data_IF_059834686385
#
_entry.id   IF_059834686385
#
_cell.length_a   1.000
_cell.length_b   1.000
_cell.length_c   1.000
_cell.angle_alpha   90.00
_cell.angle_beta   90.00
_cell.angle_gamma   90.00
#
_symmetry.space_group_name_H-M   'P 1'
#
loop_
_entity.id
_entity.type
_entity.pdbx_description
1 polymer ?
#
# COMPACT_ATOMS: atom_id res chain seq x y z
N UNK A 1 14.04 -12.72 -9.66
CA UNK A 1 12.51 -12.10 -10.02
C UNK A 1 12.49 -10.92 -9.98
N UNK A 2 11.88 -10.60 -10.98
CA UNK A 2 11.74 -8.74 -11.63
C UNK A 2 10.77 -8.07 -10.26
N UNK A 3 11.82 -7.53 -9.48
CA UNK A 3 11.30 -6.59 -8.53
C UNK A 3 10.71 -5.31 -9.33
N UNK A 4 9.05 -5.46 -9.48
CA UNK A 4 8.33 -4.55 -10.42
C UNK A 4 9.14 -3.00 -9.35
N UNK A 5 8.60 -2.01 -10.01
CA UNK A 5 9.33 -1.13 -9.45
C UNK A 5 8.31 -0.76 -8.35
N UNK A 6 9.02 0.07 -7.55
CA UNK A 6 8.04 0.19 -5.49
C UNK A 6 7.14 1.33 -6.38
N UNK A 7 7.15 2.20 -7.22
CA UNK A 7 6.25 3.39 -7.94
C UNK A 7 4.90 2.55 -8.80
N UNK A 8 5.08 1.67 -9.11
CA UNK A 8 4.11 0.66 -9.62
C UNK A 8 3.27 -0.09 -8.34
N UNK A 9 3.95 -0.72 -7.72
CA UNK A 9 3.38 -1.24 -6.76
C UNK A 9 2.20 -0.31 -5.45
N UNK A 10 2.82 0.53 -5.33
CA UNK A 10 2.04 2.15 -4.52
C UNK A 10 0.98 2.05 -5.46
N UNK A 11 0.83 2.50 -6.55
CA UNK A 11 0.11 3.02 -7.79
C UNK A 11 -0.91 1.61 -7.95
N UNK A 12 -1.01 0.69 -7.52
CA UNK A 12 -1.88 -0.77 -7.30
C UNK A 12 -2.51 -0.30 -6.02
N UNK A 13 -1.72 0.03 -5.36
CA UNK A 13 -2.48 -0.26 -3.52
C UNK A 13 -3.59 0.84 -3.80
N UNK A 14 -3.18 2.03 -4.46
CA UNK A 14 -3.98 2.90 -4.28
C UNK A 14 -4.89 3.47 -5.55
N UNK A 15 -4.94 1.98 -6.26
CA UNK A 15 -6.48 2.28 -7.08
C UNK A 15 -7.04 1.01 -6.23
N UNK A 16 -6.68 -0.02 -5.83
CA UNK A 16 -7.26 -0.92 -5.00
C UNK A 16 -8.12 -0.40 -3.93
N UNK A 17 -7.41 0.72 -2.97
CA UNK A 17 -8.01 1.67 -2.16
C UNK A 17 -8.95 2.40 -2.75
N UNK A 18 -9.08 3.39 -3.75
CA UNK A 18 -10.04 3.47 -4.31
C UNK A 18 -11.28 3.37 -5.16
N UNK A 19 -11.02 2.05 -5.46
CA UNK A 19 -12.39 1.04 -5.48
C UNK A 19 -12.89 0.60 -4.51
N UNK A 20 -12.32 0.08 -3.12
CA UNK A 20 -12.92 -0.09 -2.24
C UNK A 20 -13.96 1.01 -1.72
N UNK A 21 -13.02 2.11 -1.75
CA UNK A 21 -13.90 3.07 -0.90
C UNK A 21 -15.00 3.54 -2.03
N UNK A 22 -14.98 3.33 -2.75
CA UNK A 22 -15.82 3.70 -4.06
C UNK A 22 -17.00 2.61 -3.51
N UNK A 23 -16.68 1.30 -3.84
CA UNK A 23 -17.97 0.01 -3.04
C UNK A 23 -17.97 0.24 -2.08
N UNK A 24 -17.81 0.83 -0.48
CA UNK A 24 -17.98 1.19 0.63
C UNK A 24 -19.10 1.88 0.53
N UNK A 25 -18.90 3.17 -0.48
CA UNK A 25 -19.97 4.17 -0.55
C UNK A 25 -21.11 4.19 -0.76
N UNK A 26 -20.72 3.32 -1.70
CA UNK A 26 -22.37 2.83 -2.52
C UNK A 26 -23.07 1.43 -2.46
N UNK A 27 -22.91 0.93 -1.39
CA UNK A 27 -22.97 -0.22 -0.49
C UNK A 27 -24.15 0.24 0.50
N UNK A 28 -25.47 -0.21 0.70
CA UNK A 28 -26.36 -0.15 1.62
C UNK A 28 -26.46 -1.30 3.06
N UNK A 29 -25.62 -2.36 2.21
CA UNK A 29 -25.32 -3.73 2.94
C UNK A 29 -24.53 -3.43 4.44
N UNK A 30 -24.40 -3.50 5.89
CA UNK A 30 -23.57 -3.32 6.63
C UNK A 30 -22.50 -4.87 7.05
N UNK A 31 -22.88 -5.31 6.31
CA UNK A 31 -21.35 -6.75 6.01
C UNK A 31 -20.84 -6.04 5.09
N UNK A 32 -21.34 -5.42 4.14
CA UNK A 32 -20.47 -5.60 2.48
C UNK A 32 -19.65 -4.19 3.14
N UNK A 33 -20.26 -3.13 3.76
CA UNK A 33 -19.57 -1.64 4.24
C UNK A 33 -18.05 -2.71 5.09
N UNK A 34 -18.61 -3.20 6.16
CA UNK A 34 -17.54 -3.99 6.90
C UNK A 34 -15.92 -4.81 6.50
N UNK A 35 -16.69 -5.44 5.24
CA UNK A 35 -15.85 -6.29 4.30
C UNK A 35 -15.13 -4.93 3.63
N UNK A 36 -15.37 -4.27 3.21
CA UNK A 36 -14.79 -3.25 2.32
C UNK A 36 -13.58 -2.24 3.35
N UNK A 37 -14.09 -2.34 4.23
CA UNK A 37 -13.38 -1.52 5.83
C UNK A 37 -12.55 -2.41 6.10
N UNK A 38 -12.52 -3.87 6.37
CA UNK A 38 -11.53 -4.37 6.85
C UNK A 38 -10.61 -4.56 5.92
N UNK A 39 -10.70 -4.93 4.04
CA UNK A 39 -9.87 -4.64 3.23
C UNK A 39 -9.23 -3.79 2.91
N UNK A 40 -9.47 -2.13 2.87
CA UNK A 40 -8.85 -1.02 2.93
C UNK A 40 -7.92 -1.19 4.17
N UNK A 41 -8.23 -1.29 5.57
CA UNK A 41 -6.86 -1.59 6.59
C UNK A 41 -5.92 -2.09 6.20
N UNK A 42 -5.90 -3.90 5.54
CA UNK A 42 -4.89 -4.38 4.65
C UNK A 42 -4.17 -3.85 4.22
N UNK A 43 -5.02 -3.00 2.93
CA UNK A 43 -4.06 -2.39 1.89
C UNK A 43 -3.80 -1.05 2.23
N UNK A 44 -3.82 -0.51 3.61
CA UNK A 44 -3.19 0.58 4.00
C UNK A 44 -1.87 0.24 4.93
N UNK A 45 -1.91 -1.04 5.74
CA UNK A 45 -0.74 -1.64 5.96
C UNK A 45 0.16 -2.11 5.33
N UNK A 46 -0.34 -2.66 3.69
CA UNK A 46 0.78 -3.14 2.70
C UNK A 46 1.31 -2.12 2.27
N UNK A 47 0.40 -0.75 2.10
CA UNK A 47 1.09 0.53 1.15
C UNK A 47 2.07 1.13 2.54
N UNK A 48 2.01 1.27 3.78
CA UNK A 48 2.70 1.84 4.62
C UNK A 48 3.86 0.66 5.05
N UNK A 49 3.70 -0.53 4.81
CA UNK A 49 4.66 -1.19 4.30
C UNK A 49 5.62 -1.39 3.41
N UNK A 50 5.43 -1.12 1.88
CA UNK A 50 5.89 -0.28 0.73
C UNK A 50 6.31 0.81 1.21
N UNK A 51 6.19 1.76 1.58
CA UNK A 51 6.93 3.02 2.26
C UNK A 51 7.82 3.09 3.18
N UNK A 52 7.99 2.26 3.99
CA UNK A 52 9.04 1.96 4.85
C UNK A 52 10.35 1.29 4.06
N UNK A 53 9.79 0.01 3.51
CA UNK A 53 10.47 -0.34 2.56
C UNK A 53 11.52 0.80 1.69
N UNK A 54 10.91 1.23 0.71
CA UNK A 54 11.38 2.87 0.47
C UNK A 54 12.13 3.73 1.30
N UNK A 55 11.74 3.95 1.86
CA UNK A 55 12.56 4.79 2.96
C UNK A 55 13.57 4.00 3.72
N UNK A 56 13.78 3.08 3.78
CA UNK A 56 15.04 1.91 4.35
C UNK A 56 15.91 1.61 3.46
N UNK A 57 15.33 1.79 2.14
CA UNK A 57 16.23 1.02 0.92
C UNK A 57 16.93 2.28 0.73
N UNK A 58 16.65 3.58 1.34
CA UNK A 58 17.13 4.93 0.69
C UNK A 58 18.03 5.43 1.84
N UNK A 59 18.28 4.79 3.46
CA UNK A 59 19.23 4.72 4.36
C UNK A 59 19.98 3.72 4.32
N UNK A 60 19.96 2.81 3.50
CA UNK A 60 21.43 1.93 2.95
C UNK A 60 22.49 2.74 2.10
N UNK A 61 22.24 3.43 1.33
CA UNK A 61 22.87 3.90 0.42
C UNK A 61 24.35 4.80 0.68
N UNK A 62 24.34 5.11 2.14
CA UNK A 62 25.34 5.84 2.86
C UNK A 62 25.39 5.50 3.97
N UNK A 63 26.17 4.45 4.01
CA UNK A 63 27.42 4.06 5.49
C UNK A 63 28.37 3.24 4.17
N UNK A 64 29.52 3.68 4.30
CA UNK A 64 30.92 3.54 4.77
C UNK A 64 31.65 2.88 3.20
N UNK A 65 32.07 4.08 2.23
CA UNK A 65 33.28 3.90 1.69
C UNK A 65 34.07 5.30 2.28
N UNK A 66 35.07 5.15 3.34
CA UNK A 66 36.25 5.70 3.95
C UNK A 66 36.63 5.37 5.41
N UNK A 67 37.47 4.57 5.39
CA UNK A 67 38.79 4.82 6.04
C UNK A 67 39.55 3.24 6.55
#
# INVERSE_FOLDING_TARGET
MPTRPLTTQLRRVDDALRTLVDERDHSDDPADILRAAESIDHWLDERLALMKTRDGESGFATTDHAH
#
